data_IF_372895856509
#
_entry.id   IF_372895856509
#
_cell.length_a   1.000
_cell.length_b   1.000
_cell.length_c   1.000
_cell.angle_alpha   90.00
_cell.angle_beta   90.00
_cell.angle_gamma   90.00
#
_symmetry.space_group_name_H-M   'P 1'
#
loop_
_entity.id
_entity.type
_entity.pdbx_description
1 polymer ?
#
# COMPACT_ATOMS: atom_id res chain seq x y z
N UNK A 1 10.56 -18.74 4.23
CA UNK A 1 9.58 -17.97 3.52
C UNK A 1 8.27 -17.33 4.09
N UNK A 2 8.29 -16.03 3.80
CA UNK A 2 7.14 -15.62 4.65
C UNK A 2 5.57 -15.75 4.33
N UNK A 3 5.14 -16.06 5.26
CA UNK A 3 3.69 -15.87 5.07
C UNK A 3 2.86 -14.62 4.96
N UNK A 4 3.69 -13.32 5.18
CA UNK A 4 3.00 -11.72 4.46
C UNK A 4 3.93 -11.31 3.62
N UNK A 5 3.11 -10.53 2.69
CA UNK A 5 3.57 -9.95 1.52
C UNK A 5 3.45 -8.56 1.97
N UNK A 6 4.32 -8.07 2.18
CA UNK A 6 4.05 -6.20 2.24
C UNK A 6 4.74 -5.67 0.52
N UNK A 7 3.61 -5.18 -0.49
CA UNK A 7 3.83 -4.82 -1.67
C UNK A 7 3.29 -3.42 -1.65
N UNK A 8 4.16 -2.57 -2.63
CA UNK A 8 4.14 -1.20 -2.24
C UNK A 8 4.17 -0.67 -3.28
N UNK A 9 3.94 0.81 -3.55
CA UNK A 9 4.55 1.98 -4.67
C UNK A 9 4.80 3.08 -3.63
N UNK A 10 6.31 3.63 -3.89
CA UNK A 10 6.36 4.88 -2.99
C UNK A 10 6.99 5.70 -4.39
N UNK A 11 6.84 7.45 -3.96
CA UNK A 11 6.79 8.73 -4.67
C UNK A 11 8.27 9.31 -3.87
N UNK A 12 7.68 9.92 -2.95
CA UNK A 12 8.50 10.48 -2.48
C UNK A 12 9.41 10.04 -0.89
N UNK A 13 9.51 8.33 -0.74
CA UNK A 13 9.83 7.69 0.12
C UNK A 13 9.26 7.40 1.49
N UNK A 14 8.35 8.18 1.36
CA UNK A 14 7.54 8.02 2.84
C UNK A 14 6.30 6.63 2.94
N UNK A 15 5.95 6.08 1.98
CA UNK A 15 5.61 4.74 1.88
C UNK A 15 6.35 3.78 2.11
N UNK A 16 7.42 3.82 1.32
CA UNK A 16 8.80 2.75 1.42
C UNK A 16 9.13 2.97 3.13
N UNK A 17 9.20 4.18 3.84
CA UNK A 17 10.18 3.99 5.48
C UNK A 17 9.06 3.48 5.61
N UNK A 18 7.60 3.42 5.21
CA UNK A 18 6.65 2.89 6.69
C UNK A 18 6.34 1.64 6.26
N UNK A 19 6.38 1.40 5.38
CA UNK A 19 6.07 -0.43 4.70
C UNK A 19 7.38 -1.08 4.82
N UNK A 20 8.65 -0.18 4.88
CA UNK A 20 9.94 -1.23 5.56
C UNK A 20 9.93 -1.41 7.11
N UNK A 21 9.20 -0.29 7.74
CA UNK A 21 9.57 -0.23 9.10
C UNK A 21 8.69 -1.38 9.64
N UNK A 22 7.15 -1.45 8.73
CA UNK A 22 6.38 -2.63 8.93
C UNK A 22 6.90 -3.87 8.71
N UNK A 23 7.07 -4.20 7.38
CA UNK A 23 7.59 -5.58 7.37
C UNK A 23 9.01 -5.99 8.20
N UNK A 24 10.05 -5.21 8.45
CA UNK A 24 10.87 -5.62 9.52
C UNK A 24 9.84 -6.21 10.60
N UNK A 25 9.41 -5.55 11.37
CA UNK A 25 8.45 -5.58 12.65
C UNK A 25 8.08 -7.46 12.15
N UNK A 26 7.29 -7.16 11.28
CA UNK A 26 6.34 -8.66 11.14
C UNK A 26 7.25 -9.92 10.37
N UNK A 27 7.85 -9.34 9.72
CA UNK A 27 8.72 -10.51 9.23
C UNK A 27 8.44 -10.71 7.89
N UNK A 28 8.14 -9.69 7.14
CA UNK A 28 7.45 -10.21 5.99
C UNK A 28 8.24 -9.73 4.88
N UNK A 29 8.01 -10.32 3.24
CA UNK A 29 9.09 -10.18 2.31
C UNK A 29 8.13 -8.63 2.22
N UNK A 30 9.23 -8.00 1.40
CA UNK A 30 9.23 -6.62 0.95
C UNK A 30 9.40 -6.63 -0.48
N UNK A 31 7.93 -6.22 -1.57
CA UNK A 31 8.20 -5.68 -2.84
C UNK A 31 8.14 -4.40 -3.38
N UNK A 32 8.96 -3.49 -4.02
CA UNK A 32 8.32 -1.88 -4.75
C UNK A 32 7.69 -2.59 -5.89
N UNK A 33 6.85 -1.98 -6.14
CA UNK A 33 6.43 -2.19 -7.79
C UNK A 33 6.19 -0.35 -8.31
N UNK A 34 6.32 -0.37 -9.54
CA UNK A 34 6.96 0.24 -10.37
C UNK A 34 6.25 0.30 -11.95
N UNK A 35 5.66 1.48 -12.30
CA UNK A 35 4.71 1.83 -13.68
C UNK A 35 5.97 2.42 -14.10
N UNK A 36 7.28 2.98 -14.11
CA UNK A 36 8.11 3.37 -15.02
C UNK A 36 7.81 4.91 -15.46
N UNK A 37 6.93 5.31 -15.05
CA UNK A 37 6.66 6.93 -14.77
C UNK A 37 7.66 7.92 -14.56
N UNK A 38 7.78 8.57 -14.80
CA UNK A 38 9.01 9.92 -14.31
C UNK A 38 7.74 10.65 -13.52
N UNK A 39 7.61 10.82 -12.19
CA UNK A 39 7.12 11.75 -11.72
C UNK A 39 8.00 12.63 -10.54
N UNK A 40 9.26 12.90 -11.16
CA UNK A 40 9.57 13.76 -9.92
C UNK A 40 9.49 15.29 -10.25
N UNK A 41 10.18 15.90 -9.51
CA UNK A 41 9.69 17.79 -9.78
C UNK A 41 8.16 17.95 -9.50
N UNK A 42 7.96 19.11 -9.65
CA UNK A 42 6.60 19.66 -9.72
C UNK A 42 5.71 19.18 -10.79
N UNK A 43 6.50 18.72 -12.09
CA UNK A 43 5.31 18.20 -13.27
C UNK A 43 5.17 16.58 -12.74
N UNK A 44 6.10 15.66 -12.21
CA UNK A 44 6.02 14.70 -11.60
C UNK A 44 4.49 14.60 -10.80
N UNK A 45 4.64 15.78 -9.96
CA UNK A 45 3.46 15.79 -9.24
C UNK A 45 1.89 16.13 -9.03
N UNK A 46 2.15 17.31 -10.58
CA UNK A 46 1.28 17.41 -11.44
C UNK A 46 0.42 16.13 -11.94
N UNK A 47 1.49 15.16 -13.19
CA UNK A 47 1.14 13.78 -13.40
C UNK A 47 0.14 13.02 -12.38
N UNK A 48 1.12 13.01 -11.14
CA UNK A 48 0.62 12.10 -10.08
C UNK A 48 -1.16 12.42 -10.31
N UNK A 49 -1.20 13.71 -9.52
CA UNK A 49 -2.64 13.73 -9.38
C UNK A 49 -3.47 13.68 -10.12
N UNK A 50 -2.88 13.94 -11.73
CA UNK A 50 -3.78 14.08 -12.78
C UNK A 50 -4.40 12.19 -13.15
N UNK A 51 -3.17 11.38 -12.97
CA UNK A 51 -3.43 10.43 -12.77
C UNK A 51 -4.22 9.32 -11.74
N UNK A 52 -4.06 9.92 -11.21
CA UNK A 52 -5.14 9.58 -9.72
C UNK A 52 -6.72 9.79 -10.08
N UNK A 53 -6.89 11.21 -10.41
CA UNK A 53 -8.18 11.79 -10.97
C UNK A 53 -8.52 11.10 -12.08
N UNK A 54 -8.15 10.83 -12.94
CA UNK A 54 -8.42 10.21 -14.29
C UNK A 54 -8.73 8.73 -14.04
N UNK A 55 -8.19 7.92 -12.80
CA UNK A 55 -8.28 6.87 -12.76
C UNK A 55 -7.62 5.58 -13.94
N UNK A 56 -7.01 6.28 -14.37
CA UNK A 56 -6.14 6.05 -15.35
C UNK A 56 -4.58 5.00 -14.94
N UNK A 57 -5.03 3.33 -15.61
CA UNK A 57 -4.13 2.56 -14.91
C UNK A 57 -2.85 2.51 -16.16
N UNK A 58 -0.99 2.66 -15.76
CA UNK A 58 -0.25 2.19 -16.77
C UNK A 58 -0.04 0.91 -16.63
N UNK A 59 0.64 0.16 -17.51
CA UNK A 59 0.85 -0.51 -17.01
C UNK A 59 2.81 -1.23 -15.84
N UNK A 60 2.66 -2.15 -14.93
CA UNK A 60 3.76 -2.00 -14.52
C UNK A 60 4.66 -2.68 -14.87
N UNK A 61 5.85 -2.37 -14.08
CA UNK A 61 6.49 -3.30 -14.39
C UNK A 61 6.84 -4.50 -14.01
N UNK A 62 7.74 -5.79 -14.59
CA UNK A 62 7.66 -6.75 -14.16
C UNK A 62 8.47 -6.50 -12.39
N UNK A 63 7.32 -7.79 -11.55
CA UNK A 63 8.08 -7.96 -10.60
C UNK A 63 8.05 -9.07 -10.35
N UNK A 64 8.74 -10.08 -9.05
CA UNK A 64 8.54 -11.14 -8.44
C UNK A 64 8.22 -11.80 -7.25
N UNK A 65 7.55 -12.25 -6.96
CA UNK A 65 7.60 -12.72 -5.29
C UNK A 65 7.75 -14.45 -4.98
N UNK A 66 8.35 -14.27 -3.86
CA UNK A 66 9.19 -15.90 -3.77
C UNK A 66 8.20 -16.61 -4.00
N UNK A 67 6.61 -16.68 -3.20
CA UNK A 67 5.37 -17.40 -3.31
C UNK A 67 4.61 -16.71 -4.21
N UNK A 68 3.71 -17.51 -4.69
CA UNK A 68 2.54 -17.02 -5.53
C UNK A 68 1.97 -16.28 -4.53
N UNK A 69 1.06 -14.91 -5.44
CA UNK A 69 -0.18 -14.28 -4.32
C UNK A 69 -1.13 -14.47 -3.23
N UNK A 70 -1.50 -15.63 -3.93
CA UNK A 70 -2.50 -16.83 -3.43
C UNK A 70 -2.19 -17.51 -2.08
N UNK A 71 -0.37 -17.35 -2.16
CA UNK A 71 -0.26 -17.78 -0.85
C UNK A 71 0.08 -17.58 0.36
N UNK A 72 0.02 -16.44 0.09
CA UNK A 72 0.46 -15.17 1.24
C UNK A 72 -0.74 -15.45 2.24
N UNK A 73 -0.94 -15.75 3.26
CA UNK A 73 -1.70 -15.66 4.69
C UNK A 73 -2.33 -13.93 4.45
N UNK A 74 -1.61 -12.85 4.56
CA UNK A 74 -1.90 -11.53 3.92
C UNK A 74 -0.78 -10.84 3.68
N UNK A 75 -1.81 -9.53 2.27
CA UNK A 75 -1.09 -9.18 1.74
C UNK A 75 -0.88 -7.53 2.32
N UNK A 76 0.21 -6.83 2.57
CA UNK A 76 -0.01 -5.37 3.15
C UNK A 76 0.06 -4.71 1.73
N UNK A 77 -0.96 -4.08 1.60
CA UNK A 77 -0.55 -2.80 0.07
C UNK A 77 -0.45 -1.36 0.94
N UNK A 78 0.84 -1.23 0.40
CA UNK A 78 1.01 0.12 1.04
C UNK A 78 1.51 1.11 -0.50
N UNK A 79 0.69 2.57 -0.38
CA UNK A 79 0.05 3.42 -1.10
C UNK A 79 0.23 4.83 -0.88
N UNK A 80 0.84 5.99 -1.34
CA UNK A 80 0.50 7.38 -1.00
C UNK A 80 -0.74 7.73 -1.75
N UNK A 81 -1.04 8.68 -1.13
CA UNK A 81 -2.70 8.78 -1.14
C UNK A 81 -2.73 10.20 -1.92
N UNK A 82 -2.86 10.03 -3.05
CA UNK A 82 -3.10 10.63 -4.48
C UNK A 82 -4.24 11.28 -4.80
N UNK A 83 -4.91 12.85 -4.44
CA UNK A 83 -6.08 13.59 -4.48
C UNK A 83 -6.80 12.58 -4.40
N UNK A 84 -7.13 11.95 -2.92
CA UNK A 84 -7.86 11.21 -2.43
C UNK A 84 -8.26 10.19 -2.90
N UNK A 85 -7.09 9.73 -3.33
CA UNK A 85 -7.38 8.08 -4.14
C UNK A 85 -5.68 7.20 -3.89
N UNK A 86 -5.70 5.59 -3.88
CA UNK A 86 -4.44 5.09 -3.95
C UNK A 86 -3.81 5.37 -5.13
N UNK A 87 -2.15 5.48 -5.44
CA UNK A 87 -1.62 5.70 -6.23
C UNK A 87 -2.29 5.08 -7.69
N UNK A 88 -1.47 5.40 -9.10
CA UNK A 88 -1.99 4.87 -10.36
C UNK A 88 -1.10 3.48 -9.77
N UNK A 89 -0.44 3.33 -9.93
CA UNK A 89 0.80 1.78 -10.09
C UNK A 89 -0.45 1.22 -8.92
N UNK A 90 -0.52 1.26 -7.90
CA UNK A 90 -1.01 0.39 -6.63
C UNK A 90 -2.66 -0.01 -7.47
N UNK A 91 -3.27 1.02 -8.28
CA UNK A 91 -4.58 0.73 -8.52
C UNK A 91 -4.52 0.01 -9.62
N UNK A 92 -3.48 -0.02 -10.67
CA UNK A 92 -2.88 -1.12 -11.74
C UNK A 92 -2.85 -2.55 -11.26
N UNK A 93 -1.96 -2.69 -9.56
CA UNK A 93 -1.52 -3.81 -9.12
C UNK A 93 -3.21 -4.50 -8.85
N UNK A 94 -3.83 -3.62 -8.22
CA UNK A 94 -5.41 -4.74 -7.25
C UNK A 94 -6.36 -4.87 -8.36
N UNK A 95 -6.27 -4.16 -9.90
CA UNK A 95 -7.12 -4.24 -10.64
C UNK A 95 -6.38 -5.84 -11.48
N UNK A 96 -5.35 -6.45 -11.41
CA UNK A 96 -4.93 -6.81 -12.29
C UNK A 96 -4.52 -8.40 -11.34
N UNK A 97 -4.35 -8.10 -9.77
CA UNK A 97 -3.75 -9.42 -9.19
C UNK A 97 -4.46 -9.21 -7.80
N UNK A 98 -5.69 -8.57 -8.18
CA UNK A 98 -6.14 -8.23 -6.29
C UNK A 98 -7.04 -9.14 -5.70
N UNK A 99 -7.44 -9.60 -6.81
CA UNK A 99 -8.18 -10.77 -6.79
C UNK A 99 -7.15 -12.47 -6.14
N UNK A 100 -6.41 -12.31 -6.52
CA UNK A 100 -5.45 -13.38 -6.17
C UNK A 100 -5.02 -13.43 -4.66
N UNK A 101 -5.46 -11.96 -4.18
CA UNK A 101 -4.89 -11.63 -2.47
C UNK A 101 -5.84 -12.67 -1.13
N UNK A 102 -5.47 -13.49 -0.63
CA UNK A 102 -6.11 -13.69 0.16
C UNK A 102 -7.19 -13.26 1.71
N UNK A 103 -6.11 -12.34 2.15
CA UNK A 103 -6.71 -11.33 2.85
C UNK A 103 -5.75 -9.86 3.08
N UNK A 104 -6.31 -9.10 2.90
CA UNK A 104 -5.56 -8.15 2.59
C UNK A 104 -5.66 -6.77 3.77
N UNK A 105 -4.49 -6.02 3.89
CA UNK A 105 -4.27 -4.98 4.82
C UNK A 105 -4.01 -3.73 3.82
N UNK A 106 -4.15 -2.63 4.34
CA UNK A 106 -3.20 -1.23 3.88
C UNK A 106 -3.06 -0.44 4.69
N UNK A 107 -1.55 0.09 3.71
CA UNK A 107 -1.17 1.76 4.29
C UNK A 107 -1.24 2.69 3.77
N UNK A 108 -1.47 3.65 3.79
CA UNK A 108 -1.76 4.67 3.00
C UNK A 108 -0.69 5.66 4.27
N UNK A 109 -0.26 6.45 3.34
CA UNK A 109 0.62 7.32 3.62
C UNK A 109 0.54 9.10 2.75
N UNK A 110 0.50 9.64 3.27
CA UNK A 110 -0.51 11.23 3.41
C UNK A 110 0.46 12.36 4.15
N UNK A 111 0.68 13.67 3.22
CA UNK A 111 1.33 14.32 3.57
C UNK A 111 0.32 16.11 4.51
N UNK A 112 -0.94 15.96 4.50
CA UNK A 112 -1.58 16.09 5.23
C UNK A 112 -2.11 15.89 6.22
N UNK A 113 -3.10 16.76 6.74
CA UNK A 113 -3.79 16.37 8.42
C UNK A 113 -5.03 15.38 8.00
N UNK A 114 -5.78 15.42 6.88
CA UNK A 114 -6.76 14.88 6.06
C UNK A 114 -6.40 13.20 6.19
N UNK A 115 -7.09 12.12 7.08
CA UNK A 115 -6.86 10.54 7.08
C UNK A 115 -6.50 10.08 5.51
N UNK A 116 -7.93 10.76 4.81
CA UNK A 116 -7.91 10.08 3.42
C UNK A 116 -8.84 8.35 3.67
N UNK A 117 -9.37 8.45 4.55
CA UNK A 117 -9.91 6.31 4.94
C UNK A 117 -11.11 6.58 3.99
N UNK A 118 -11.54 7.11 3.26
CA UNK A 118 -12.23 6.74 2.01
C UNK A 118 -11.38 5.95 0.85
N UNK A 119 -10.04 5.78 0.73
CA UNK A 119 -9.04 5.42 0.01
C UNK A 119 -9.42 3.85 -0.19
N UNK A 120 -9.75 3.03 1.54
CA UNK A 120 -9.79 1.84 1.96
C UNK A 120 -10.70 1.02 0.74
N UNK A 121 -11.88 1.87 0.93
CA UNK A 121 -13.14 0.94 0.67
C UNK A 121 -12.92 1.23 -1.48
N UNK A 122 -12.27 2.33 -1.76
CA UNK A 122 -11.86 2.13 -3.08
C UNK A 122 -11.04 1.04 -3.43
N UNK A 123 -9.72 0.45 -2.59
CA UNK A 123 -9.02 -0.94 -2.89
C UNK A 123 -9.71 -1.68 -2.77
N UNK A 124 -10.70 -1.87 -1.59
CA UNK A 124 -11.59 -3.12 -1.22
C UNK A 124 -12.37 -3.56 -2.78
N UNK A 125 -12.75 -2.44 -3.92
CA UNK A 125 -13.46 -2.32 -5.08
C UNK A 125 -12.54 -3.31 -5.47
N UNK A 126 -11.21 -3.04 -5.73
CA UNK A 126 -10.31 -3.94 -6.59
C UNK A 126 -10.29 -5.07 -6.30
N UNK A 127 -9.93 -5.15 -4.97
CA UNK A 127 -9.90 -6.63 -4.42
C UNK A 127 -10.78 -7.61 -3.82
N UNK A 128 -11.61 -7.05 -4.17
CA UNK A 128 -12.95 -7.97 -4.08
C UNK A 128 -13.71 -8.06 -2.64
N UNK A 129 -12.96 -7.56 -1.75
CA UNK A 129 -13.13 -7.87 -0.48
C UNK A 129 -12.88 -7.00 0.91
N UNK A 130 -13.50 -6.82 1.26
CA UNK A 130 -13.25 -6.08 3.05
C UNK A 130 -11.70 -6.13 3.26
N UNK A 131 -10.65 -4.66 3.79
CA UNK A 131 -9.49 -5.46 3.86
C UNK A 131 -9.80 -5.99 5.41
N UNK A 132 -8.46 -6.67 6.07
CA UNK A 132 -8.62 -6.85 8.00
C UNK A 132 -8.27 -5.93 8.01
N UNK A 133 -7.31 -5.20 8.07
CA UNK A 133 -6.81 -3.65 8.64
C UNK A 133 -6.53 -3.18 7.50
N UNK A 134 -6.31 -1.48 8.21
CA UNK A 134 -6.21 -0.48 7.35
C UNK A 134 -4.83 0.38 8.65
N UNK A 135 -4.15 1.34 7.71
CA UNK A 135 -3.90 2.32 8.58
C UNK A 135 -3.52 4.01 7.96
N UNK A 136 -3.83 5.11 8.09
CA UNK A 136 -3.29 6.03 7.35
C UNK A 136 -1.96 7.13 8.47
N UNK A 137 -1.07 6.54 8.04
CA UNK A 137 0.14 7.25 8.52
C UNK A 137 0.42 8.65 7.57
N UNK A 138 1.20 9.76 8.63
CA UNK A 138 1.63 10.96 8.16
C UNK A 138 3.46 10.55 8.73
N UNK A 139 3.97 10.33 7.54
CA UNK A 139 5.61 10.53 8.10
C UNK A 139 5.99 11.88 8.77
N UNK A 140 6.46 12.15 9.84
CA UNK A 140 7.08 13.18 10.42
C UNK A 140 6.04 13.56 11.24
N UNK A 141 4.91 13.13 11.66
CA UNK A 141 3.74 13.96 12.79
C UNK A 141 3.74 12.63 14.09
N UNK A 142 3.79 13.59 15.06
CA UNK A 142 3.83 12.85 16.30
C UNK A 142 3.33 12.01 16.17
N UNK A 143 2.44 11.54 15.70
CA UNK A 143 1.12 10.63 15.62
C UNK A 143 1.90 9.17 14.82
N UNK A 144 2.75 9.29 14.38
CA UNK A 144 3.36 8.49 13.13
C UNK A 144 3.83 6.87 13.86
N UNK A 145 4.75 7.00 14.88
CA UNK A 145 5.16 5.91 15.64
C UNK A 145 3.94 4.99 16.43
N UNK A 146 3.06 6.14 17.10
CA UNK A 146 1.94 5.16 17.52
C UNK A 146 1.06 4.88 16.43
N UNK A 147 0.62 5.01 15.47
CA UNK A 147 -0.31 4.24 14.50
C UNK A 147 0.84 3.02 13.71
N UNK A 148 1.77 3.28 13.53
CA UNK A 148 2.74 2.28 13.12
C UNK A 148 2.59 1.75 13.77
N UNK A 149 2.94 1.45 15.03
CA UNK A 149 3.10 0.61 15.96
C UNK A 149 1.85 -0.10 16.35
N UNK A 150 0.55 0.44 16.70
CA UNK A 150 -1.08 -0.25 16.76
C UNK A 150 -0.93 -0.88 15.47
N UNK A 151 -1.00 -0.55 14.30
CA UNK A 151 -1.23 -1.46 13.27
C UNK A 151 -0.23 -2.53 13.33
N UNK A 152 0.86 -2.68 13.78
CA UNK A 152 2.18 -3.91 13.85
C UNK A 152 1.45 -4.73 15.20
N UNK A 153 1.11 -4.14 15.72
CA UNK A 153 0.56 -4.97 16.79
C UNK A 153 -0.95 -6.13 15.75
N UNK A 154 -1.44 -5.44 15.63
CA UNK A 154 -3.10 -5.70 15.28
C UNK A 154 -3.14 -7.06 13.96
N UNK A 155 -1.62 -6.49 12.84
CA UNK A 155 -0.96 -7.40 12.20
C UNK A 155 -0.54 -8.84 13.18
N UNK A 156 -0.04 -8.74 14.13
CA UNK A 156 0.41 -10.13 14.87
C UNK A 156 -0.70 -10.65 15.79
N UNK A 157 -1.64 -9.78 16.15
CA UNK A 157 -3.04 -10.26 16.80
C UNK A 157 -3.73 -11.06 14.92
N UNK A 158 -3.32 -10.70 14.51
CA UNK A 158 -4.37 -11.23 13.13
C UNK A 158 -3.17 -12.94 12.25
N UNK A 159 -2.40 -12.60 12.51
CA UNK A 159 -1.90 -13.70 12.33
C UNK A 159 -1.86 -14.76 13.33
N UNK A 160 -1.66 -14.31 14.21
CA UNK A 160 -1.51 -15.58 15.90
C UNK A 160 -3.16 -16.09 15.89
N UNK A 161 -4.19 -15.65 15.83
CA UNK A 161 -5.16 -15.96 15.44
C UNK A 161 -6.10 -16.80 14.10
N UNK A 162 -5.24 -17.11 12.76
CA UNK A 162 -5.41 -17.51 11.53
C UNK A 162 -4.29 -18.90 12.27
#
# INVERSE_FOLDING_TARGET
>A
MSDVLCIYYSFSGNTRRAMKEIADAVGAEIVAIDDGADRNGWRGRLRAGKDAMRRTTAPLKPFTTQRNIEDYKLVIVGSPVWAGRCASPIRALLKRRGLEMENVAYVVTRSTTQRSEEVYDQMDMYTGQAHRLAVSLRPDSEGYEFWRNDFIQNVRRLLEND
#
